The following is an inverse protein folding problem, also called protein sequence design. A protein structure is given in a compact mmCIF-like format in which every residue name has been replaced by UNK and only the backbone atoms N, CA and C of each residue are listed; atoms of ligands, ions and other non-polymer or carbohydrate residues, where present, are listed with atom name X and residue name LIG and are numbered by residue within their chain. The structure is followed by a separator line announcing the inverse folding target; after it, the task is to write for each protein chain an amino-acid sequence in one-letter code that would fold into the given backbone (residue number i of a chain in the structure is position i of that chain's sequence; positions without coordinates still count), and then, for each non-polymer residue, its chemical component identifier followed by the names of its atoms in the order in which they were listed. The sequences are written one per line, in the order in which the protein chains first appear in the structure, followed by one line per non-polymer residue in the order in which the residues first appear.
data_IF_333135981847
#
_entry.id   IF_333135981847
#
_cell.length_a   1.000
_cell.length_b   1.000
_cell.length_c   1.000
_cell.angle_alpha   90.00
_cell.angle_beta   90.00
_cell.angle_gamma   90.00
#
_symmetry.space_group_name_H-M   'P 1'
#
loop_
_entity.id
_entity.type
_entity.pdbx_description
1 polymer ?
#
# COMPACT_ATOMS: atom_id res chain seq x y z
N UNK A 1 -13.47 -21.29 7.83
CA UNK A 1 -13.47 -20.01 8.75
C UNK A 1 -13.74 -18.75 8.58
N UNK A 2 -14.66 -17.98 8.39
CA UNK A 2 -14.27 -17.22 8.37
C UNK A 2 -13.90 -15.79 9.49
N UNK A 3 -12.56 -15.03 8.52
CA UNK A 3 -12.51 -14.35 9.39
C UNK A 3 -12.70 -13.26 9.50
N UNK A 4 -12.35 -12.21 10.74
CA UNK A 4 -12.57 -11.26 11.31
C UNK A 4 -11.49 -10.33 10.81
N UNK A 5 -11.57 -8.99 10.24
CA UNK A 5 -10.41 -7.83 10.64
C UNK A 5 -9.73 -8.22 11.86
N UNK A 6 -8.33 -8.14 11.45
CA UNK A 6 -6.62 -8.19 12.93
C UNK A 6 -6.11 -7.15 12.84
N UNK A 7 -5.46 -6.43 13.97
CA UNK A 7 -4.70 -5.59 13.97
C UNK A 7 -3.71 -5.75 14.57
N UNK A 8 -2.31 -5.60 14.64
CA UNK A 8 -1.13 -5.60 15.36
C UNK A 8 -0.03 -4.38 15.25
N UNK A 9 0.21 -4.51 16.65
CA UNK A 9 0.94 -3.50 16.72
C UNK A 9 2.37 -3.65 16.45
N UNK A 10 3.53 -2.91 16.48
CA UNK A 10 4.75 -3.40 16.65
C UNK A 10 5.43 -1.91 16.93
N UNK A 11 6.98 -2.30 16.91
CA UNK A 11 7.62 -0.83 17.84
C UNK A 11 8.02 -0.22 16.29
N UNK A 12 7.36 1.13 16.80
CA UNK A 12 8.49 2.44 15.96
C UNK A 12 9.09 1.80 15.51
N UNK A 13 9.18 1.78 13.93
CA UNK A 13 10.29 1.60 12.66
C UNK A 13 10.03 2.20 11.31
N UNK A 14 11.12 3.00 11.03
CA UNK A 14 11.27 3.50 10.01
C UNK A 14 11.02 2.16 8.30
N UNK A 15 11.02 1.37 9.03
CA UNK A 15 11.16 0.05 7.56
C UNK A 15 10.27 -0.84 8.28
N UNK A 16 9.43 -1.29 7.12
CA UNK A 16 8.47 -2.03 7.19
C UNK A 16 8.53 -3.70 6.18
N UNK A 17 8.72 -4.88 6.75
CA UNK A 17 8.59 -5.92 5.97
C UNK A 17 7.40 -6.85 6.40
N UNK A 18 6.80 -7.59 5.32
CA UNK A 18 5.56 -8.39 5.12
C UNK A 18 6.28 -9.23 4.68
N UNK A 19 5.72 -10.96 4.79
CA UNK A 19 6.13 -11.96 4.28
C UNK A 19 5.03 -12.73 4.45
N UNK A 20 4.25 -13.89 3.37
CA UNK A 20 2.94 -14.40 3.73
C UNK A 20 2.97 -15.30 2.62
N UNK A 21 2.38 -16.42 3.06
CA UNK A 21 2.09 -17.38 1.49
C UNK A 21 0.61 -16.96 1.45
N UNK A 22 -0.42 -17.29 0.18
CA UNK A 22 -1.08 -16.81 -0.28
C UNK A 22 -1.91 -17.66 -1.25
N UNK A 23 -2.70 -18.09 -0.93
CA UNK A 23 -3.72 -19.01 -1.77
C UNK A 23 -5.26 -18.25 -2.25
N UNK A 24 -5.80 -18.51 -3.10
CA UNK A 24 -6.58 -18.04 -3.73
C UNK A 24 -7.55 -19.47 -4.32
N UNK A 25 -9.18 -19.01 -4.14
CA UNK A 25 -9.81 -20.16 -4.77
C UNK A 25 -9.72 -20.47 -6.53
N UNK A 26 -9.98 -21.48 -6.90
CA UNK A 26 -10.47 -21.75 -8.51
C UNK A 26 -10.91 -20.96 -8.96
N UNK A 27 -11.95 -20.18 -8.59
CA UNK A 27 -12.83 -19.47 -9.08
C UNK A 27 -12.60 -17.63 -8.78
N UNK A 28 -11.40 -17.59 -7.89
CA UNK A 28 -11.14 -16.01 -7.59
C UNK A 28 -10.68 -15.01 -8.68
N UNK A 29 -11.56 -14.15 -8.77
CA UNK A 29 -11.43 -12.95 -9.91
C UNK A 29 -11.51 -11.61 -9.52
N UNK A 30 -11.36 -11.81 -7.97
CA UNK A 30 -10.97 -10.70 -7.16
C UNK A 30 -12.55 -9.90 -6.99
N UNK A 31 -12.03 -8.55 -7.50
CA UNK A 31 -13.26 -7.67 -7.62
C UNK A 31 -13.92 -7.24 -8.73
N UNK A 32 -13.18 -7.37 -10.14
CA UNK A 32 -13.14 -6.98 -11.30
C UNK A 32 -12.78 -5.65 -11.64
N UNK A 33 -12.37 -4.37 -10.38
CA UNK A 33 -11.62 -3.68 -10.75
C UNK A 33 -10.35 -3.39 -10.25
N UNK A 34 -9.91 -2.09 -10.70
CA UNK A 34 -8.40 -2.10 -10.70
C UNK A 34 -7.61 -1.47 -9.57
N UNK A 35 -8.33 -1.34 -8.80
CA UNK A 35 -8.42 -0.82 -7.20
C UNK A 35 -8.59 -1.35 -5.98
N UNK A 36 -9.46 -2.87 -6.59
CA UNK A 36 -9.71 -3.83 -4.95
C UNK A 36 -9.56 -5.15 -5.87
N UNK A 37 -9.35 -5.87 -5.14
CA UNK A 37 -9.46 -6.22 -3.55
C UNK A 37 -8.52 -5.43 -2.62
N UNK A 38 -8.76 -5.15 -1.82
CA UNK A 38 -7.71 -4.54 -0.46
C UNK A 38 -8.15 -5.92 0.43
N UNK A 39 -6.49 -5.85 0.84
CA UNK A 39 -5.80 -6.96 2.00
C UNK A 39 -4.76 -6.63 2.86
N UNK A 40 -3.86 -6.02 2.77
CA UNK A 40 -2.95 -5.40 4.33
C UNK A 40 -2.59 -4.40 3.90
N UNK A 41 -3.06 -3.68 5.47
CA UNK A 41 -2.71 -2.27 5.34
C UNK A 41 -1.29 -1.91 6.44
N UNK A 42 -0.66 -1.15 6.81
CA UNK A 42 0.42 -0.62 7.62
C UNK A 42 0.20 1.05 7.86
N UNK A 43 -0.41 1.59 9.13
CA UNK A 43 -0.60 2.81 9.36
C UNK A 43 0.78 3.07 10.42
N UNK A 44 0.63 4.69 10.44
CA UNK A 44 1.89 5.23 11.02
C UNK A 44 1.43 5.76 12.37
N UNK A 45 2.72 5.98 13.16
CA UNK A 45 2.45 6.68 14.89
C UNK A 45 1.89 7.89 14.81
N UNK A 46 1.23 8.81 13.39
CA UNK A 46 0.40 9.85 13.97
C UNK A 46 -1.11 9.10 13.80
N UNK A 47 -1.37 8.03 13.21
CA UNK A 47 -3.16 7.18 13.41
C UNK A 47 -3.53 6.58 14.41
N UNK A 48 -4.66 6.68 14.90
CA UNK A 48 -5.38 6.29 16.09
C UNK A 48 -5.39 4.48 15.70
N UNK A 49 -5.41 4.11 17.41
CA UNK A 49 -5.09 2.83 17.48
C UNK A 49 -6.31 1.88 16.34
N UNK A 50 -7.62 2.41 15.98
CA UNK A 50 -8.82 2.18 16.09
C UNK A 50 -9.00 2.73 14.06
N UNK A 51 -8.17 3.77 14.12
CA UNK A 51 -8.29 4.56 12.58
C UNK A 51 -8.56 3.91 11.46
N UNK A 52 -9.43 3.71 11.04
CA UNK A 52 -9.87 3.28 9.74
C UNK A 52 -8.78 3.32 8.37
N UNK A 53 -8.37 2.00 7.30
CA UNK A 53 -7.53 2.27 6.61
C UNK A 53 -7.64 3.40 5.19
N UNK A 54 -9.50 4.02 5.50
CA UNK A 54 -9.24 5.03 4.31
C UNK A 54 -8.85 6.72 4.61
N UNK A 55 -8.52 6.78 5.67
CA UNK A 55 -8.15 8.25 6.29
C UNK A 55 -6.97 8.21 7.03
N UNK A 56 -5.75 8.59 6.49
CA UNK A 56 -4.61 8.45 7.42
C UNK A 56 -3.62 9.41 6.96
N UNK A 57 -2.33 9.15 7.93
CA UNK A 57 -1.59 10.46 7.59
C UNK A 57 -0.59 9.84 7.06
N UNK A 58 -0.27 7.84 6.93
CA UNK A 58 0.09 7.37 5.75
C UNK A 58 -0.60 5.61 5.91
N UNK A 59 -0.19 5.28 4.54
CA UNK A 59 -0.76 3.66 4.95
C UNK A 59 -0.25 3.15 3.85
N UNK A 60 0.20 2.14 3.91
CA UNK A 60 0.58 1.09 2.76
C UNK A 60 -0.10 -0.16 2.58
N UNK A 61 -0.54 -0.20 1.42
CA UNK A 61 -1.48 -1.36 0.98
C UNK A 61 -0.29 -2.19 0.82
N UNK A 62 -0.36 -3.51 0.98
CA UNK A 62 -0.36 -4.93 0.03
C UNK A 62 -1.50 -5.45 -0.43
N UNK A 63 -1.54 -5.69 -1.56
CA UNK A 63 -2.56 -6.46 -2.22
C UNK A 63 -2.18 -6.85 -3.66
N UNK A 64 -3.12 -7.38 -4.46
CA UNK A 64 -2.72 -8.17 -5.80
C UNK A 64 -4.69 -7.63 -6.41
N UNK A 65 -4.36 -6.89 -7.62
CA UNK A 65 -5.54 -6.55 -8.19
C UNK A 65 -5.83 -7.97 -9.61
N UNK A 66 -7.27 -8.52 -9.79
CA UNK A 66 -7.37 -9.55 -10.57
C UNK A 66 -7.25 -8.91 -11.90
N UNK A 67 -6.57 -8.86 -12.88
CA UNK A 67 -6.80 -8.15 -13.82
C UNK A 67 -6.31 -9.05 -14.99
N UNK A 68 -7.28 -10.13 -15.90
CA UNK A 68 -6.83 -11.63 -16.36
C UNK A 68 -5.57 -12.48 -15.64
N UNK A 69 -5.76 -12.45 -14.40
CA UNK A 69 -4.58 -12.14 -13.29
C UNK A 69 -4.18 -11.82 -12.30
N UNK A 70 -3.42 -11.92 -11.34
CA UNK A 70 -3.05 -11.13 -9.94
C UNK A 70 -2.19 -10.12 -10.31
N UNK A 71 -1.72 -9.03 -10.65
CA UNK A 71 -0.89 -8.20 -10.26
C UNK A 71 -0.60 -7.59 -9.30
N UNK A 72 0.89 -7.40 -8.47
CA UNK A 72 1.12 -7.32 -7.02
C UNK A 72 0.48 -5.71 -7.48
N UNK A 73 0.09 -5.01 -6.42
CA UNK A 73 -0.14 -3.59 -6.04
C UNK A 73 0.25 -3.34 -4.95
N UNK A 74 0.60 -2.10 -4.88
CA UNK A 74 1.34 -1.41 -3.59
C UNK A 74 0.50 0.14 -3.84
N UNK A 75 0.01 0.39 -2.85
CA UNK A 75 -1.03 1.84 -2.84
C UNK A 75 -0.48 2.73 -1.53
N UNK A 76 0.09 3.80 -1.68
CA UNK A 76 0.75 4.82 -0.24
C UNK A 76 -0.36 5.85 -0.24
N UNK A 77 -1.10 5.83 0.67
CA UNK A 77 -1.83 7.19 1.10
C UNK A 77 -1.39 7.87 1.72
N UNK A 78 -2.01 9.53 2.42
CA UNK A 78 -1.66 10.15 3.10
C UNK A 78 -2.59 11.31 3.08
N UNK A 79 -3.69 10.88 3.01
CA UNK A 79 -5.04 11.70 3.01
C UNK A 79 -5.18 12.91 3.92
N UNK A 80 -4.95 12.55 5.13
CA UNK A 80 -4.68 13.43 6.48
C UNK A 80 -3.71 14.50 6.30
N UNK A 81 -2.69 14.48 5.39
CA UNK A 81 -1.32 15.10 5.01
C UNK A 81 -2.04 16.19 3.50
N UNK A 82 -2.74 16.16 3.26
CA UNK A 82 -3.69 17.42 2.21
C UNK A 82 -3.63 18.16 2.57
N UNK A 83 -3.18 19.58 2.17
CA UNK A 83 -2.99 20.93 2.34
C UNK A 83 -4.19 21.71 1.67
N UNK A 84 -5.48 22.20 1.76
CA UNK A 84 -6.31 22.39 1.77
C UNK A 84 -6.29 24.31 1.59
N UNK A 85 -5.19 24.73 2.00
CA UNK A 85 -4.74 26.63 2.19
C UNK A 85 -4.21 27.17 0.88
N UNK A 86 -3.53 26.21 -0.47
CA UNK A 86 -3.12 26.92 -1.50
C UNK A 86 -4.10 26.44 -2.24
N UNK A 87 -5.57 26.73 -2.45
CA UNK A 87 -6.83 27.07 -3.49
C UNK A 87 -6.88 25.51 -3.62
N UNK A 88 -7.95 25.44 -5.16
CA UNK A 88 -8.62 24.26 -5.13
C UNK A 88 -7.27 23.24 -6.11
N UNK A 89 -8.00 21.97 -5.17
CA UNK A 89 -7.07 20.56 -5.52
C UNK A 89 -7.52 20.25 -7.17
N UNK A 90 -6.71 19.50 -7.63
CA UNK A 90 -5.44 19.11 -7.02
C UNK A 90 -4.48 20.38 -7.21
N UNK A 91 -3.43 20.18 -6.61
CA UNK A 91 -2.49 21.46 -6.78
C UNK A 91 -0.80 20.89 -6.44
N UNK A 92 -0.15 21.81 -7.76
CA UNK A 92 1.27 21.61 -6.98
C UNK A 92 2.20 22.32 -5.85
N UNK A 93 2.30 21.09 -5.03
CA UNK A 93 3.25 22.60 -3.90
C UNK A 93 4.53 22.01 -3.59
N UNK A 94 5.11 21.07 -4.36
CA UNK A 94 6.54 20.09 -4.24
C UNK A 94 7.51 21.30 -3.91
N UNK A 95 7.64 22.35 -4.71
CA UNK A 95 8.32 23.71 -4.57
C UNK A 95 8.01 24.93 -3.60
N UNK A 96 7.04 24.15 -2.81
CA UNK A 96 6.39 25.61 -1.57
C UNK A 96 6.18 25.34 -0.75
N UNK A 97 5.67 23.80 0.02
CA UNK A 97 5.86 24.05 0.74
C UNK A 97 6.15 22.29 1.38
N UNK A 98 6.96 22.09 2.76
CA UNK A 98 6.59 20.39 2.78
C UNK A 98 5.12 20.37 3.79
N UNK A 99 4.51 21.12 3.90
CA UNK A 99 3.56 21.15 4.83
C UNK A 99 2.28 20.45 3.55
N UNK A 100 2.57 19.64 2.82
CA UNK A 100 1.61 18.82 1.70
C UNK A 100 1.45 17.25 1.73
N UNK A 101 0.90 16.65 0.89
CA UNK A 101 0.56 15.06 1.05
C UNK A 101 1.08 14.88 -0.55
N UNK A 102 1.73 13.58 0.22
CA UNK A 102 2.62 12.86 -1.28
C UNK A 102 2.37 12.07 -1.78
N UNK A 103 0.85 11.75 -2.06
CA UNK A 103 0.40 10.98 -2.56
C UNK A 103 -0.27 11.03 -3.80
N UNK A 104 -0.09 12.81 -4.32
CA UNK A 104 -0.78 13.20 -5.72
C UNK A 104 -2.07 14.73 -5.52
N UNK A 105 -2.80 14.80 -4.35
CA UNK A 105 -3.34 15.82 -4.28
C UNK A 105 -2.80 17.44 -4.28
N UNK A 106 -1.25 17.24 -3.12
CA UNK A 106 -0.57 18.01 -3.11
C UNK A 106 0.81 18.35 -4.42
N UNK A 107 0.36 17.52 -5.44
CA UNK A 107 2.39 17.22 -6.53
C UNK A 107 2.69 15.81 -5.53
N UNK A 108 3.27 14.93 -6.75
CA UNK A 108 3.99 13.82 -6.48
C UNK A 108 5.58 14.28 -7.19
N UNK A 109 6.13 13.39 -6.86
CA UNK A 109 7.97 13.82 -6.70
C UNK A 109 8.24 13.01 -7.74
N UNK A 110 7.54 11.62 -7.83
CA UNK A 110 8.15 10.54 -9.18
C UNK A 110 7.54 10.44 -10.02
N UNK A 111 8.69 10.05 -11.12
CA UNK A 111 8.10 10.07 -12.30
C UNK A 111 7.31 8.10 -12.26
N UNK A 112 6.56 8.32 -13.11
CA UNK A 112 6.35 6.93 -14.08
C UNK A 112 5.58 6.18 -12.78
N UNK A 113 4.53 7.14 -11.35
CA UNK A 113 3.91 6.58 -10.74
C UNK A 113 2.20 7.14 -11.11
N UNK A 114 1.59 6.21 -11.47
CA UNK A 114 0.18 6.44 -11.12
C UNK A 114 -0.43 6.96 -9.92
N UNK A 115 -1.55 8.09 -9.68
CA UNK A 115 -1.84 8.53 -8.71
C UNK A 115 -3.13 9.21 -8.53
N UNK A 116 -4.31 8.76 -7.83
CA UNK A 116 -5.19 9.52 -8.03
C UNK A 116 -4.96 10.60 -6.96
N UNK A 117 -6.19 11.74 -6.84
CA UNK A 117 -6.36 12.34 -6.41
C UNK A 117 -8.36 13.11 -6.52
N UNK A 118 -9.12 13.13 -5.50
CA UNK A 118 -10.47 13.15 -5.89
C UNK A 118 -11.29 13.74 -4.80
N UNK A 119 -12.43 14.42 -4.74
CA UNK A 119 -12.86 14.63 -4.05
C UNK A 119 -14.26 13.19 -3.07
N UNK A 120 -14.09 12.93 -2.22
CA UNK A 120 -14.32 11.60 -1.41
C UNK A 120 -15.34 12.15 -0.09
N UNK A 121 -16.30 13.42 -0.53
CA UNK A 121 -17.28 14.18 0.29
C UNK A 121 -16.60 14.65 1.54
N UNK A 122 -16.29 13.98 2.18
CA UNK A 122 -15.89 14.58 3.60
C UNK A 122 -13.97 14.84 3.76
N UNK A 123 -13.30 14.51 2.87
CA UNK A 123 -11.74 14.56 2.45
C UNK A 123 -11.90 14.57 1.27
N UNK A 124 -10.45 14.73 0.72
CA UNK A 124 -9.61 14.37 -0.69
C UNK A 124 -9.02 13.38 -0.35
N UNK A 125 -9.54 12.20 -0.99
CA UNK A 125 -8.58 11.04 -1.19
C UNK A 125 -7.68 11.35 -2.43
N UNK A 126 -6.16 10.90 -1.45
CA UNK A 126 -5.21 10.55 -2.43
C UNK A 126 -4.50 9.73 -2.48
N UNK A 127 -3.90 8.82 -3.52
CA UNK A 127 -2.87 7.89 -3.28
C UNK A 127 -1.71 7.58 -4.48
N UNK A 128 -0.66 6.77 -4.48
CA UNK A 128 0.41 6.71 -5.29
C UNK A 128 0.45 5.11 -5.56
N UNK A 129 0.74 4.35 -6.51
CA UNK A 129 0.17 3.06 -6.68
C UNK A 129 1.55 2.69 -8.00
N UNK A 130 1.81 1.47 -6.96
CA UNK A 130 2.88 0.75 -7.95
C UNK A 130 2.45 -0.71 -8.25
N UNK A 131 2.21 -0.64 -9.72
CA UNK A 131 1.47 -2.10 -9.87
C UNK A 131 2.55 -2.94 -10.83
N UNK A 132 2.87 -4.09 -9.95
CA UNK A 132 3.41 -5.15 -11.16
C UNK A 132 2.79 -5.79 -12.52
N UNK A 133 3.35 -6.34 -13.27
CA UNK A 133 3.58 -7.40 -14.10
C UNK A 133 2.23 -8.63 -13.37
N UNK A 134 1.68 -9.34 -14.24
CA UNK A 134 0.36 -10.14 -14.06
C UNK A 134 1.55 -11.52 -13.33
N UNK A 135 1.25 -11.59 -12.45
CA UNK A 135 2.05 -12.95 -11.67
C UNK A 135 1.18 -13.83 -10.87
N UNK A 136 0.30 -13.85 -10.31
CA UNK A 136 -0.91 -14.63 -10.20
C UNK A 136 -1.90 -15.27 -11.14
N UNK A 137 -1.11 -16.58 -11.76
CA UNK A 137 -1.93 -17.00 -13.07
C UNK A 137 -3.05 -17.44 -12.99
N UNK A 138 -4.32 -17.27 -13.79
CA UNK A 138 -5.74 -18.42 -13.86
C UNK A 138 -5.35 -19.59 -14.16
N UNK A 139 -4.46 -20.57 -14.51
CA UNK A 139 -4.35 -21.39 -15.02
C UNK A 139 -3.15 -22.54 -14.33
N UNK A 140 -3.36 -23.73 -14.32
CA UNK A 140 -1.87 -24.07 -13.38
C UNK A 140 -0.98 -24.39 -14.19
N UNK A 141 0.17 -24.31 -12.87
CA UNK A 141 1.31 -24.22 -13.82
C UNK A 141 2.30 -23.09 -12.62
N UNK A 142 3.55 -22.34 -12.77
CA UNK A 142 4.01 -21.50 -12.45
C UNK A 142 3.38 -20.33 -11.82
N UNK A 143 3.32 -19.97 -10.54
CA UNK A 143 2.15 -18.74 -10.29
C UNK A 143 0.83 -18.92 -10.49
N UNK A 144 0.20 -20.27 -10.36
CA UNK A 144 -1.01 -20.73 -10.16
C UNK A 144 -2.01 -20.08 -9.07
N UNK A 145 -2.56 -19.19 -9.52
CA UNK A 145 -3.18 -18.67 -8.62
C UNK A 145 -3.99 -19.31 -6.60
N UNK A 146 -4.07 -20.95 -7.19
CA UNK A 146 -4.48 -21.54 -6.58
C UNK A 146 -3.81 -22.51 -5.56
N UNK A 147 -2.31 -22.47 -6.16
CA UNK A 147 -1.01 -23.07 -5.62
C UNK A 147 -1.16 -22.07 -4.17
N UNK A 148 -0.07 -22.45 -3.35
CA UNK A 148 0.43 -21.70 -2.25
C UNK A 148 1.73 -20.88 -2.93
N UNK A 149 1.73 -19.36 -3.40
CA UNK A 149 2.12 -18.75 -3.46
C UNK A 149 3.18 -17.80 -2.60
N UNK A 150 3.99 -17.85 -2.61
CA UNK A 150 4.87 -16.58 -1.53
C UNK A 150 5.17 -14.99 -2.08
N UNK A 151 4.71 -14.45 -1.00
CA UNK A 151 5.07 -13.27 -1.33
C UNK A 151 5.49 -12.42 -0.20
N UNK A 152 6.68 -11.49 -0.74
CA UNK A 152 7.04 -10.63 0.61
C UNK A 152 6.93 -9.18 -0.23
N UNK A 153 6.55 -7.91 1.14
CA UNK A 153 6.92 -6.77 0.15
C UNK A 153 7.67 -5.76 1.57
N UNK A 154 8.72 -5.21 0.65
CA UNK A 154 9.71 -4.36 1.93
C UNK A 154 9.57 -2.93 1.67
N UNK A 155 9.44 -1.78 2.99
CA UNK A 155 9.17 -0.58 2.75
C UNK A 155 10.35 0.02 3.65
N UNK A 156 10.95 0.68 3.31
CA UNK A 156 11.65 1.79 4.31
C UNK A 156 11.25 3.66 3.93
N UNK A 157 10.89 4.11 4.64
CA UNK A 157 10.89 5.48 4.60
C UNK A 157 11.69 5.68 4.20
N UNK A 158 11.58 7.30 3.48
CA UNK A 158 12.76 8.39 3.01
C UNK A 158 13.17 9.01 3.86
N UNK A 159 14.77 9.40 3.85
CA UNK A 159 15.29 10.66 4.54
C UNK A 159 14.56 12.03 4.90
N UNK A 160 14.75 12.77 5.84
CA UNK A 160 14.46 14.19 6.06
C UNK A 160 16.25 14.68 6.00
N UNK A 161 16.11 15.94 5.25
CA UNK A 161 17.74 16.31 5.24
C UNK A 161 16.78 17.80 5.31
N UNK A 162 17.33 18.44 6.52
CA UNK A 162 17.08 20.43 6.61
C UNK A 162 15.64 20.85 6.48
N UNK A 163 14.70 19.25 7.15
CA UNK A 163 13.42 19.82 7.02
C UNK A 163 12.98 19.50 6.14
N UNK A 164 13.53 18.72 4.82
CA UNK A 164 12.83 18.68 3.71
C UNK A 164 13.49 16.84 3.18
N UNK A 165 11.58 16.32 2.71
CA UNK A 165 11.87 15.01 2.43
C UNK A 165 12.50 14.71 0.95
N UNK A 166 13.47 14.08 1.26
CA UNK A 166 14.48 13.40 -0.08
C UNK A 166 13.01 12.26 -0.91
N UNK A 167 13.69 11.80 -1.90
CA UNK A 167 12.95 10.84 -2.90
C UNK A 167 14.15 9.84 -2.36
N UNK A 168 13.87 9.20 -1.47
CA UNK A 168 14.72 8.06 -1.47
C UNK A 168 14.42 6.85 -0.58
N UNK A 169 13.22 6.92 -0.51
CA UNK A 169 12.52 5.80 0.30
C UNK A 169 12.54 4.67 -0.47
N UNK A 170 12.45 3.20 -0.17
CA UNK A 170 12.54 1.99 -0.83
C UNK A 170 11.48 1.12 -0.97
N UNK A 171 10.55 0.58 -1.98
CA UNK A 171 9.28 -0.01 -2.06
C UNK A 171 10.23 -1.26 -2.64
N UNK A 172 10.05 -2.48 -2.30
CA UNK A 172 10.15 -3.70 -3.09
C UNK A 172 9.08 -4.61 -2.97
N UNK A 173 8.83 -5.70 -3.77
CA UNK A 173 7.90 -6.57 -3.60
C UNK A 173 8.21 -7.73 -4.90
N UNK A 174 8.54 -8.81 -3.78
CA UNK A 174 8.93 -10.01 -4.62
C UNK A 174 7.59 -11.16 -4.69
N UNK A 175 7.62 -12.26 -5.39
CA UNK A 175 6.89 -13.00 -5.90
C UNK A 175 7.39 -14.18 -5.69
N UNK A 176 6.65 -15.40 -4.94
CA UNK A 176 7.76 -16.81 -5.52
C UNK A 176 9.49 -16.44 -5.10
N UNK A 177 9.81 -15.74 -4.54
CA UNK A 177 11.53 -15.47 -4.77
C UNK A 177 11.69 -14.32 -6.01
N UNK A 178 10.99 -13.96 -6.95
CA UNK A 178 11.52 -13.04 -7.49
C UNK A 178 11.19 -11.70 -7.59
N UNK A 179 11.78 -10.82 -7.99
CA UNK A 179 12.00 -8.95 -7.43
C UNK A 179 11.00 -8.68 -8.89
N UNK A 180 9.86 -7.89 -8.20
CA UNK A 180 8.68 -7.69 -9.18
C UNK A 180 8.28 -5.99 -9.45
N UNK A 181 8.69 -5.58 -8.61
CA UNK A 181 8.59 -4.33 -8.14
C UNK A 181 10.00 -4.02 -7.45
N UNK A 182 10.41 -2.72 -7.65
CA UNK A 182 12.00 -2.44 -7.06
C UNK A 182 12.14 -0.67 -7.66
N UNK A 183 12.21 -0.06 -6.40
CA UNK A 183 11.95 1.38 -6.22
C UNK A 183 12.86 1.76 -5.23
N UNK A 184 13.57 3.10 -5.47
CA UNK A 184 14.25 3.25 -4.56
C UNK A 184 14.37 4.97 -4.33
N UNK A 185 13.21 5.40 -5.00
CA UNK A 185 12.85 7.04 -5.31
C UNK A 185 11.53 7.34 -4.71
N UNK A 186 10.45 6.76 -3.99
CA UNK A 186 9.79 6.88 -3.43
C UNK A 186 9.81 8.18 -1.74
N UNK A 187 8.80 8.92 -2.31
CA UNK A 187 8.78 10.02 -0.82
C UNK A 187 7.47 9.62 0.15
N UNK A 188 7.13 9.31 1.34
CA UNK A 188 6.77 8.62 1.83
C UNK A 188 6.10 9.69 2.67
N UNK A 189 6.82 10.48 3.35
CA UNK A 189 6.87 11.80 4.11
C UNK A 189 7.65 12.87 4.10
N UNK A 190 6.73 14.37 4.04
CA UNK A 190 7.50 14.92 4.20
C UNK A 190 8.10 15.97 5.57
N UNK A 191 9.06 16.81 5.69
CA UNK A 191 9.60 17.52 6.68
C UNK A 191 8.33 18.25 7.49
N UNK A 192 7.35 18.00 7.15
CA UNK A 192 5.93 18.32 8.37
C UNK A 192 5.94 17.27 8.85
N UNK A 193 6.33 15.90 8.66
CA UNK A 193 5.98 15.04 9.87
C UNK A 193 7.20 14.44 9.92
N UNK A 194 8.89 14.69 10.07
CA UNK A 194 9.99 14.12 9.99
C UNK A 194 9.80 12.84 11.20
N UNK A 195 9.07 12.42 11.67
CA UNK A 195 9.59 11.74 13.07
C UNK A 195 7.96 10.72 12.72
N UNK A 196 7.34 10.31 11.67
CA UNK A 196 6.39 9.22 11.59
C UNK A 196 6.99 8.35 11.03
N UNK A 197 5.87 7.28 11.73
CA UNK A 197 7.01 5.56 11.69
C UNK A 197 5.96 4.84 11.13
N UNK A 198 6.29 3.66 10.57
CA UNK A 198 5.17 2.41 10.56
C UNK A 198 4.96 1.92 12.15
N UNK A 199 4.00 1.35 12.40
CA UNK A 199 3.12 1.13 13.98
C UNK A 199 2.41 0.30 14.08
N UNK A 200 1.74 -0.22 12.72
CA UNK A 200 0.12 -0.75 13.02
C UNK A 200 0.25 -1.69 11.45
N UNK A 201 0.00 -3.09 11.65
CA UNK A 201 -0.20 -4.14 10.72
C UNK A 201 -1.91 -4.86 11.11
N UNK A 202 -2.33 -3.92 9.63
CA UNK A 202 -3.62 -4.82 9.80
C UNK A 202 -4.26 -5.67 8.84
N UNK A 203 -4.62 -6.94 8.85
CA UNK A 203 -5.30 -8.16 7.63
C UNK A 203 -6.61 -7.61 7.92
N UNK A 204 -7.37 -7.01 6.98
CA UNK A 204 -8.81 -6.26 6.42
C UNK A 204 -9.21 -7.16 5.39
N UNK A 205 -9.11 -7.96 4.95
CA UNK A 205 -9.39 -8.14 3.60
C UNK A 205 -11.02 -7.54 3.30
N UNK A 206 -11.05 -6.90 2.11
CA UNK A 206 -12.18 -5.94 1.68
C UNK A 206 -12.42 -5.89 0.23
N UNK A 207 -13.65 -6.17 -0.11
CA UNK A 207 -13.96 -5.47 -1.75
C UNK A 207 -15.65 -4.82 -1.30
N UNK A 208 -15.21 -3.72 -1.83
CA UNK A 208 -15.96 -2.62 -1.17
C UNK A 208 -17.10 -2.34 -2.87
N UNK A 209 -17.16 -2.82 -3.57
CA UNK A 209 -18.36 -3.04 -4.44
C UNK A 209 -18.78 -4.56 -4.58
N UNK A 210 -18.50 -4.86 -3.30
CA UNK A 210 -19.14 -6.72 -3.18
C UNK A 210 -18.11 -7.51 -4.12
N UNK A 211 -18.06 -8.77 -3.82
CA UNK A 211 -17.59 -9.77 -4.36
C UNK A 211 -18.38 -10.46 -5.46
N UNK A 212 -18.36 -10.34 -6.66
CA UNK A 212 -18.87 -10.92 -8.07
C UNK A 212 -19.00 -11.91 -7.67
N UNK A 213 -18.32 -12.66 -7.09
CA UNK A 213 -19.08 -14.45 -6.74
C UNK A 213 -18.29 -15.13 -5.68
N UNK A 214 -18.99 -16.02 -5.03
CA UNK A 214 -18.51 -16.59 -3.73
C UNK A 214 -16.88 -17.03 -4.47
N UNK A 215 -15.92 -16.35 -3.22
CA UNK A 215 -14.63 -16.96 -3.61
C UNK A 215 -13.73 -16.68 -2.26
N UNK A 216 -12.90 -17.47 -2.61
CA UNK A 216 -11.76 -17.14 -0.90
C UNK A 216 -10.49 -17.19 -1.20
N UNK A 217 -9.59 -16.60 0.21
CA UNK A 217 -8.23 -16.62 0.01
C UNK A 217 -7.59 -17.16 1.26
N UNK A 218 -6.98 -17.89 1.48
CA UNK A 218 -6.05 -18.31 1.86
C UNK A 218 -5.14 -17.62 2.77
N UNK A 219 -4.63 -17.61 4.03
CA UNK A 219 -3.12 -16.90 4.07
C UNK A 219 -2.20 -17.37 5.25
N UNK A 220 -1.10 -18.11 5.46
CA UNK A 220 -0.69 -19.18 5.98
C UNK A 220 1.05 -18.31 6.45
N UNK A 221 1.36 -18.26 7.08
CA UNK A 221 3.07 -17.86 7.63
C UNK A 221 3.39 -16.66 7.61
N UNK A 222 2.25 -15.88 7.76
CA UNK A 222 2.46 -14.04 7.80
C UNK A 222 3.74 -13.91 8.63
N UNK A 223 4.86 -13.12 8.28
CA UNK A 223 5.28 -12.57 9.11
C UNK A 223 5.38 -10.74 9.19
N UNK A 224 5.35 -10.17 9.72
CA UNK A 224 6.09 -8.75 9.87
C UNK A 224 7.03 -8.74 10.70
N UNK A 225 8.20 -7.79 10.19
CA UNK A 225 9.82 -7.34 10.86
C UNK A 225 10.29 -6.00 10.29
N UNK A 226 11.54 -5.64 10.41
CA UNK A 226 12.11 -3.97 10.24
C UNK A 226 12.81 -4.41 9.06
N UNK A 227 13.14 -5.93 8.00
CA UNK A 227 13.85 -6.10 7.18
C UNK A 227 13.54 -7.77 6.43
N UNK A 228 13.87 -7.89 5.70
CA UNK A 228 13.86 -8.96 4.52
C UNK A 228 14.40 -10.30 5.59
N UNK A 229 13.18 -11.24 5.42
CA UNK A 229 13.85 -12.62 6.10
C UNK A 229 13.90 -13.53 5.28
N UNK A 230 15.09 -13.88 4.20
CA UNK A 230 14.65 -15.31 3.23
C UNK A 230 14.34 -16.62 4.06
#
# INVERSE_FOLDING_TARGET
PTSSSQRHKFTPSNSFYLSYYVKYSTNWVGSGQAYQPHEFYTLSTLDGDYDGPSQNFLDVYVEHNYQNGGRPRIAIQDNKSVNYSYGALPNNLIAVTENRSVGGCNGMVESNIYSECFNFGSYWYNDKQLTGPVEFQPNPGPGYKNDWNFVEAYFQLNTIVNGIGQADGVVQYWFNGTLVIDRHDILFRTGAHPTLQFTQFLIAPYIGDGSPVDQSMWIDNLRVATGRIP
#
